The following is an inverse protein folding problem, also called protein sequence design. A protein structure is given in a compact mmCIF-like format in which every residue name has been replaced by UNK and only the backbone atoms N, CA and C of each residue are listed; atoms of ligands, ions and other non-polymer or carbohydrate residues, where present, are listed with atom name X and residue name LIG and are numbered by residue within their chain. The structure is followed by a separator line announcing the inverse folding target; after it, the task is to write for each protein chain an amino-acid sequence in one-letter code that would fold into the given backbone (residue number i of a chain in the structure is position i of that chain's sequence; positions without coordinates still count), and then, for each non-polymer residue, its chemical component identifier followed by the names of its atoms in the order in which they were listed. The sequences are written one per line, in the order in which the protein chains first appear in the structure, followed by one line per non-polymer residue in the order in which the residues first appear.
data_IF_273123262457
#
_entry.id   IF_273123262457
#
_cell.length_a   1.000
_cell.length_b   1.000
_cell.length_c   1.000
_cell.angle_alpha   90.00
_cell.angle_beta   90.00
_cell.angle_gamma   90.00
#
_symmetry.space_group_name_H-M   'P 1'
#
loop_
_entity.id
_entity.type
_entity.pdbx_description
1 polymer ?
#
# COMPACT_ATOMS: atom_id res chain seq x y z
N UNK A 1 54.15 23.16 18.95
CA UNK A 1 53.07 24.78 18.51
C UNK A 1 52.39 24.07 17.25
N UNK A 2 51.22 24.07 18.25
CA UNK A 2 50.15 25.01 18.10
C UNK A 2 49.30 25.21 16.29
N UNK A 3 48.42 25.32 16.03
CA UNK A 3 47.20 25.06 16.88
C UNK A 3 45.67 25.00 16.02
N UNK A 4 44.85 24.23 16.96
CA UNK A 4 43.55 24.24 16.71
C UNK A 4 42.81 25.15 15.98
N UNK A 5 41.69 24.27 15.61
CA UNK A 5 40.85 25.51 14.05
C UNK A 5 39.10 24.55 14.25
N UNK A 6 38.54 24.53 15.82
CA UNK A 6 37.57 24.06 16.17
C UNK A 6 36.19 25.26 15.17
N UNK A 7 36.10 24.17 14.06
CA UNK A 7 35.04 25.05 13.22
C UNK A 7 33.49 24.90 14.32
N UNK A 8 32.96 26.12 14.46
CA UNK A 8 31.69 26.08 14.79
C UNK A 8 30.81 25.30 14.15
N UNK A 9 30.21 24.41 14.31
CA UNK A 9 28.88 24.01 13.84
C UNK A 9 27.92 24.51 14.78
N UNK A 10 27.05 25.22 14.20
CA UNK A 10 25.49 26.03 14.14
C UNK A 10 25.01 25.33 14.21
N UNK A 11 24.44 24.23 15.26
CA UNK A 11 22.61 23.95 15.23
C UNK A 11 22.06 24.99 15.47
N UNK A 12 21.67 24.95 13.89
CA UNK A 12 19.92 25.61 14.18
C UNK A 12 19.29 24.54 14.45
N UNK A 13 18.61 24.97 16.10
CA UNK A 13 17.80 24.62 16.42
C UNK A 13 16.24 24.66 15.94
N UNK A 14 15.46 24.48 15.13
CA UNK A 14 14.66 24.24 14.67
C UNK A 14 13.75 24.75 16.40
N UNK A 15 12.40 25.66 16.48
CA UNK A 15 11.93 26.16 17.56
C UNK A 15 11.64 24.87 17.80
N UNK A 16 11.15 24.49 19.43
CA UNK A 16 11.12 23.67 20.38
C UNK A 16 10.27 22.77 20.26
N UNK A 17 9.31 23.80 20.01
CA UNK A 17 7.69 23.42 19.79
C UNK A 17 7.54 22.56 18.36
N UNK A 18 8.15 23.11 17.40
CA UNK A 18 8.48 22.24 16.29
C UNK A 18 8.87 20.55 16.05
N UNK A 19 9.73 20.46 17.05
CA UNK A 19 10.61 19.58 17.37
C UNK A 19 9.86 17.86 17.95
N UNK A 20 8.73 18.71 19.21
CA UNK A 20 8.25 18.36 19.99
C UNK A 20 6.69 17.79 19.28
N UNK A 21 6.32 18.41 18.42
CA UNK A 21 5.32 17.76 17.23
C UNK A 21 5.52 16.73 16.82
N UNK A 22 6.85 16.59 16.15
CA UNK A 22 7.18 15.82 15.12
C UNK A 22 7.41 14.55 15.56
N UNK A 23 7.49 14.55 16.96
CA UNK A 23 8.26 13.24 18.06
C UNK A 23 6.47 12.37 18.14
N UNK A 24 5.06 12.87 18.01
CA UNK A 24 4.12 12.41 18.42
C UNK A 24 4.08 11.27 17.39
N UNK A 25 3.64 9.91 18.09
CA UNK A 25 3.45 9.07 17.04
C UNK A 25 1.86 9.60 16.26
N UNK A 26 1.68 9.27 14.81
CA UNK A 26 0.93 9.89 13.94
C UNK A 26 -0.69 9.49 14.32
N UNK A 27 -1.18 8.08 14.92
CA UNK A 27 -2.21 7.84 15.52
C UNK A 27 -2.34 8.80 16.98
N UNK A 28 -1.84 9.18 17.66
CA UNK A 28 -1.96 9.80 18.63
C UNK A 28 -2.54 11.40 17.93
N UNK A 29 -1.42 11.71 17.13
CA UNK A 29 -1.29 13.08 17.02
C UNK A 29 -2.94 13.44 16.30
N UNK A 30 -3.10 12.15 15.17
CA UNK A 30 -4.48 12.11 14.42
C UNK A 30 -5.71 12.70 15.91
N UNK A 31 -5.70 11.39 16.53
CA UNK A 31 -6.62 11.63 17.72
C UNK A 31 -6.86 12.93 18.52
N UNK A 32 -5.11 13.52 19.13
CA UNK A 32 -5.34 14.58 19.75
C UNK A 32 -6.07 16.03 18.51
N UNK A 33 -5.64 15.68 17.35
CA UNK A 33 -6.42 16.86 16.01
C UNK A 33 -7.43 16.65 16.09
N UNK A 34 -8.38 15.59 16.10
CA UNK A 34 -9.66 15.02 16.64
C UNK A 34 -10.73 15.77 17.42
N UNK A 35 -10.30 15.56 18.26
CA UNK A 35 -10.68 16.19 19.96
C UNK A 35 -10.39 17.39 19.86
N UNK A 36 -9.19 18.28 19.60
CA UNK A 36 -9.07 19.90 19.62
C UNK A 36 -10.16 20.00 18.25
N UNK A 37 -10.51 19.75 17.32
CA UNK A 37 -11.40 20.24 16.68
C UNK A 37 -12.89 20.24 17.12
N UNK A 38 -13.12 18.69 17.30
CA UNK A 38 -14.45 18.94 17.94
C UNK A 38 -14.45 19.54 19.44
N UNK A 39 -13.85 19.68 20.15
CA UNK A 39 -14.16 20.97 21.41
C UNK A 39 -13.76 22.21 20.04
N UNK A 40 -13.60 22.72 19.64
CA UNK A 40 -13.14 23.91 18.78
C UNK A 40 -15.00 24.47 18.00
N UNK A 41 -15.18 23.28 17.84
CA UNK A 41 -16.57 23.18 17.06
C UNK A 41 -17.91 23.09 18.21
N UNK A 42 -17.49 23.29 19.62
CA UNK A 42 -18.36 23.38 20.93
C UNK A 42 -18.85 22.01 21.30
N UNK A 43 -18.49 20.88 20.41
CA UNK A 43 -18.94 19.63 20.54
C UNK A 43 -18.08 19.31 22.22
N UNK A 44 -19.18 18.85 23.18
CA UNK A 44 -18.55 18.43 24.37
C UNK A 44 -19.55 17.02 25.13
N UNK A 45 -18.70 16.58 25.82
CA UNK A 45 -19.36 15.35 26.56
C UNK A 45 -19.65 13.84 25.66
N UNK A 46 -21.02 13.20 25.49
CA UNK A 46 -21.41 12.19 25.02
C UNK A 46 -21.43 12.22 23.18
N UNK A 47 -21.34 13.31 23.22
CA UNK A 47 -21.32 14.08 21.84
C UNK A 47 -20.09 14.09 21.22
N UNK A 48 -19.46 14.38 21.70
CA UNK A 48 -17.42 14.38 21.04
C UNK A 48 -17.16 12.61 20.79
N UNK A 49 -17.37 12.31 22.02
CA UNK A 49 -17.30 10.62 22.28
C UNK A 49 -17.89 9.92 21.41
N UNK A 50 -18.81 9.67 21.11
CA UNK A 50 -19.50 9.24 19.93
C UNK A 50 -18.95 9.52 18.71
N UNK A 51 -19.06 10.52 18.06
CA UNK A 51 -17.98 10.67 17.00
C UNK A 51 -16.75 10.20 16.79
N UNK A 52 -16.26 10.45 17.54
CA UNK A 52 -14.75 9.52 17.69
C UNK A 52 -14.77 8.28 17.77
N UNK A 53 -15.53 7.19 18.79
CA UNK A 53 -15.75 5.82 18.89
C UNK A 53 -16.94 5.44 17.34
N UNK A 54 -17.85 6.04 16.92
CA UNK A 54 -18.05 5.63 15.68
C UNK A 54 -16.89 5.72 14.40
N UNK A 55 -16.16 6.76 14.22
CA UNK A 55 -15.11 6.54 13.12
C UNK A 55 -14.02 5.69 13.70
N UNK A 56 -13.54 5.29 14.84
CA UNK A 56 -12.24 4.75 15.39
C UNK A 56 -12.64 3.19 14.62
N UNK A 57 -14.24 2.87 15.30
CA UNK A 57 -14.51 1.26 14.99
C UNK A 57 -14.99 1.24 13.80
N UNK A 58 -15.19 1.61 12.91
CA UNK A 58 -16.25 1.55 12.24
C UNK A 58 -15.89 0.28 10.96
N UNK A 59 -14.16 0.27 10.74
CA UNK A 59 -13.79 -0.01 9.86
C UNK A 59 -13.01 -1.40 10.19
N UNK A 60 -12.58 -1.41 11.63
CA UNK A 60 -11.21 -1.86 12.00
C UNK A 60 -11.15 -3.72 11.22
N UNK A 61 -12.89 -4.38 11.81
CA UNK A 61 -12.93 -5.64 11.29
C UNK A 61 -12.41 -5.85 10.40
N UNK A 62 -12.84 -5.30 9.20
CA UNK A 62 -12.18 -5.27 8.05
C UNK A 62 -11.06 -5.43 7.31
N UNK A 63 -10.27 -4.46 8.05
CA UNK A 63 -8.76 -4.28 7.95
C UNK A 63 -8.32 -5.41 8.72
N UNK A 64 -8.03 -5.59 9.82
CA UNK A 64 -8.09 -6.71 10.61
C UNK A 64 -8.00 -8.18 9.61
N UNK A 65 -8.87 -8.46 9.07
CA UNK A 65 -9.21 -9.68 8.28
C UNK A 65 -8.38 -9.50 6.82
N UNK A 66 -7.99 -8.53 6.54
CA UNK A 66 -7.07 -7.86 5.53
C UNK A 66 -5.51 -7.90 5.56
N UNK A 67 -5.18 -7.02 6.55
CA UNK A 67 -3.38 -7.22 7.03
C UNK A 67 -3.45 -8.21 7.92
N UNK A 68 -4.12 -8.92 8.83
CA UNK A 68 -3.28 -10.09 9.81
C UNK A 68 -2.92 -10.67 8.78
N UNK A 69 -3.84 -11.67 7.93
CA UNK A 69 -3.21 -12.92 7.50
C UNK A 69 -2.61 -12.20 6.14
N UNK A 70 -2.07 -11.05 5.63
CA UNK A 70 -1.29 -10.80 4.49
C UNK A 70 0.09 -10.27 5.09
N UNK A 71 0.13 -9.90 6.14
CA UNK A 71 1.44 -9.98 7.41
C UNK A 71 1.97 -11.36 8.04
N UNK A 72 1.23 -12.50 8.33
CA UNK A 72 1.39 -13.23 8.64
C UNK A 72 1.79 -14.32 6.96
N UNK A 73 1.38 -13.94 6.12
CA UNK A 73 1.66 -14.82 4.28
C UNK A 73 2.74 -14.41 4.20
N UNK A 74 3.27 -12.81 4.22
CA UNK A 74 4.50 -12.64 4.00
C UNK A 74 6.08 -13.05 4.78
N UNK A 75 5.43 -12.92 6.16
CA UNK A 75 6.35 -13.81 7.25
C UNK A 75 6.89 -14.95 6.92
N UNK A 76 5.74 -15.79 6.91
CA UNK A 76 5.94 -17.42 6.46
C UNK A 76 6.85 -17.26 5.17
N UNK A 77 6.48 -16.84 4.13
CA UNK A 77 7.29 -16.66 2.80
C UNK A 77 8.84 -16.00 2.94
N UNK A 78 9.38 -15.50 3.93
CA UNK A 78 10.13 -14.55 3.90
C UNK A 78 11.41 -15.59 5.00
N UNK A 79 10.83 -16.59 5.34
CA UNK A 79 11.85 -17.55 6.08
C UNK A 79 12.06 -19.17 4.97
N UNK A 80 11.92 -19.06 4.12
CA UNK A 80 11.88 -20.22 3.26
C UNK A 80 13.66 -20.06 3.02
N UNK A 81 14.34 -20.44 2.58
CA UNK A 81 15.68 -20.82 2.18
C UNK A 81 15.43 -21.39 0.46
N UNK A 82 16.33 -20.78 -0.86
CA UNK A 82 16.11 -20.67 -2.00
C UNK A 82 16.64 -20.07 -2.99
N UNK A 83 17.69 -20.55 -3.93
CA UNK A 83 17.98 -19.45 -5.07
C UNK A 83 17.42 -20.13 -5.84
N UNK A 84 17.04 -19.22 -7.16
CA UNK A 84 16.73 -19.44 -8.20
C UNK A 84 15.76 -19.42 -9.18
N UNK A 85 15.50 -18.52 -10.07
CA UNK A 85 14.72 -18.57 -11.55
C UNK A 85 15.44 -17.54 -12.58
N UNK A 86 14.90 -17.76 -13.76
CA UNK A 86 15.22 -17.06 -14.63
C UNK A 86 14.42 -15.54 -14.23
N UNK A 87 15.82 -14.64 -14.52
CA UNK A 87 14.96 -13.41 -14.16
C UNK A 87 13.55 -12.71 -14.74
N UNK A 88 13.84 -13.10 -16.13
CA UNK A 88 12.71 -12.97 -16.93
C UNK A 88 11.07 -13.33 -15.93
N UNK A 89 11.22 -14.73 -15.70
CA UNK A 89 9.89 -15.15 -14.80
C UNK A 89 9.90 -14.43 -13.82
N UNK A 90 10.71 -14.02 -12.96
CA UNK A 90 11.03 -13.01 -11.98
C UNK A 90 10.23 -12.03 -12.24
N UNK A 91 10.70 -11.55 -13.02
CA UNK A 91 9.80 -9.74 -13.55
C UNK A 91 8.52 -9.97 -13.95
N UNK A 92 7.80 -11.05 -14.69
CA UNK A 92 6.13 -11.31 -14.59
C UNK A 92 5.56 -11.47 -13.65
N UNK A 93 6.28 -12.65 -12.92
CA UNK A 93 5.64 -13.23 -11.42
C UNK A 93 5.30 -11.91 -10.32
N UNK A 94 6.77 -10.73 -10.33
CA UNK A 94 6.59 -9.88 -9.85
C UNK A 94 5.38 -9.05 -8.93
N UNK A 95 4.71 -9.14 -10.07
CA UNK A 95 3.28 -8.17 -9.64
C UNK A 95 2.54 -9.06 -8.74
N UNK A 96 1.84 -10.31 -9.51
CA UNK A 96 1.67 -11.11 -7.79
C UNK A 96 2.10 -10.92 -6.87
N UNK A 97 3.29 -11.00 -6.48
CA UNK A 97 3.93 -11.25 -5.55
C UNK A 97 4.03 -9.90 -4.89
N UNK A 98 3.97 -8.96 -5.39
CA UNK A 98 3.19 -7.77 -4.98
C UNK A 98 2.23 -7.62 -4.29
N UNK A 99 0.73 -8.02 -5.27
CA UNK A 99 -0.44 -8.57 -4.45
C UNK A 99 -0.57 -9.08 -3.52
N UNK A 100 0.04 -10.48 -3.48
CA UNK A 100 -0.29 -11.41 -2.25
C UNK A 100 0.53 -11.26 -0.98
N UNK A 101 1.61 -10.05 -1.07
CA UNK A 101 2.06 -9.88 0.15
C UNK A 101 2.12 -8.15 0.57
N UNK A 102 1.88 -8.29 1.75
CA UNK A 102 1.17 -7.40 2.93
C UNK A 102 2.12 -5.90 2.59
N UNK A 103 3.33 -6.00 1.85
CA UNK A 103 4.07 -4.58 1.49
C UNK A 103 5.03 -4.98 0.38
N UNK A 104 5.32 -4.13 -0.62
CA UNK A 104 6.27 -4.02 -1.59
C UNK A 104 7.55 -4.67 -1.22
N UNK A 105 8.20 -4.01 0.09
CA UNK A 105 9.14 -4.50 0.17
C UNK A 105 9.68 -5.82 0.52
N UNK A 106 8.54 -7.03 1.09
CA UNK A 106 8.52 -7.90 1.43
C UNK A 106 8.75 -8.68 0.07
N UNK A 107 8.33 -8.13 -0.94
CA UNK A 107 7.92 -8.72 -2.55
C UNK A 107 9.47 -8.62 -2.88
N UNK A 108 9.35 -7.58 -2.77
CA UNK A 108 11.51 -6.92 -3.12
C UNK A 108 12.28 -8.08 -2.73
N UNK A 109 12.19 -8.25 -1.43
CA UNK A 109 12.76 -8.91 -0.23
C UNK A 109 12.99 -10.54 -0.63
N UNK A 110 11.65 -11.10 -0.83
CA UNK A 110 11.54 -12.22 -1.31
C UNK A 110 11.79 -12.58 -2.99
N UNK A 111 11.64 -11.83 -3.91
CA UNK A 111 12.18 -12.15 -5.32
C UNK A 111 13.58 -11.42 -5.83
N UNK A 112 14.17 -10.62 -5.10
CA UNK A 112 15.10 -9.71 -5.42
C UNK A 112 16.79 -10.72 -5.87
N UNK A 113 16.98 -11.76 -5.23
CA UNK A 113 17.71 -12.93 -4.91
C UNK A 113 17.47 -13.48 -5.98
N UNK A 114 16.93 -13.25 -6.65
CA UNK A 114 16.84 -14.66 -8.30
C UNK A 114 15.98 -13.31 -9.55
N UNK A 115 16.18 -12.49 -9.26
CA UNK A 115 15.59 -11.52 -10.18
C UNK A 115 17.14 -10.93 -11.20
N UNK A 116 18.17 -11.47 -10.56
CA UNK A 116 19.50 -11.16 -11.41
C UNK A 116 19.87 -9.65 -12.11
N UNK A 117 19.96 -9.22 -12.70
CA UNK A 117 20.35 -7.95 -13.71
C UNK A 117 19.12 -7.38 -13.87
N UNK A 118 17.69 -7.52 -13.25
CA UNK A 118 16.22 -7.46 -13.51
C UNK A 118 15.64 -7.02 -12.37
N UNK A 119 16.65 -6.50 -11.32
CA UNK A 119 16.49 -6.24 -9.99
C UNK A 119 15.11 -4.82 -9.96
N UNK A 120 15.45 -3.67 -10.76
CA UNK A 120 14.68 -2.44 -10.82
C UNK A 120 12.71 -2.96 -11.63
N UNK A 121 13.25 -3.78 -12.74
CA UNK A 121 12.23 -3.94 -13.46
C UNK A 121 11.09 -5.25 -12.34
N UNK A 122 11.44 -5.91 -11.72
CA UNK A 122 10.85 -6.89 -11.25
C UNK A 122 10.42 -5.98 -9.59
N UNK A 123 11.54 -5.11 -8.89
CA UNK A 123 10.93 -4.04 -8.22
C UNK A 123 9.17 -3.33 -8.47
N UNK A 124 9.43 -2.84 -10.13
CA UNK A 124 8.16 -1.79 -10.25
C UNK A 124 7.12 -2.57 -10.60
N UNK A 125 7.49 -3.98 -10.84
CA UNK A 125 6.14 -4.78 -11.33
C UNK A 125 5.66 -5.42 -9.96
N UNK A 126 6.39 -5.63 -8.61
CA UNK A 126 5.76 -5.77 -7.27
C UNK A 126 5.23 -4.47 -6.73
N UNK A 127 5.89 -3.25 -7.19
CA UNK A 127 5.20 -1.79 -6.53
C UNK A 127 3.93 -1.59 -7.63
N UNK A 128 3.82 -1.72 -8.74
CA UNK A 128 2.32 -2.26 -9.16
C UNK A 128 1.46 -2.85 -8.76
N UNK A 129 2.11 -4.44 -8.63
CA UNK A 129 1.40 -5.26 -8.58
C UNK A 129 0.59 -4.80 -6.88
N UNK A 130 1.59 -4.91 -5.87
CA UNK A 130 1.10 -4.19 -4.31
C UNK A 130 -0.19 -2.95 -4.58
N UNK A 131 -0.13 -1.75 -5.61
CA UNK A 131 -0.95 -0.59 -5.83
C UNK A 131 -2.13 -1.08 -6.13
N UNK A 132 -2.14 -1.64 -7.41
CA UNK A 132 -3.39 -1.71 -8.22
C UNK A 132 -3.87 -2.98 -8.28
N UNK A 133 -3.50 -4.25 -7.99
CA UNK A 133 -4.18 -5.16 -8.13
C UNK A 133 -4.72 -6.18 -6.37
N UNK A 134 -5.64 -6.58 -6.49
CA UNK A 134 -6.50 -7.24 -5.49
C UNK A 134 -5.75 -8.92 -5.62
N UNK A 135 -5.61 -8.58 -4.24
CA UNK A 135 -6.41 -8.10 -2.71
C UNK A 135 -5.47 -7.05 -1.98
N UNK A 136 -4.46 -6.78 -2.72
CA UNK A 136 -3.02 -5.33 -2.09
C UNK A 136 -4.20 -4.15 -1.60
N UNK A 137 -3.16 -3.20 -2.54
CA UNK A 137 -4.18 -1.80 -2.19
C UNK A 137 -5.80 -1.31 -2.46
N UNK A 138 -5.87 -1.83 -3.88
CA UNK A 138 -7.47 -1.11 -4.21
C UNK A 138 -8.14 -2.05 -2.82
N UNK A 139 -8.23 -3.49 -2.36
CA UNK A 139 -9.23 -3.73 -1.45
C UNK A 139 -8.46 -3.23 0.02
N UNK A 140 -7.42 -2.59 -0.05
CA UNK A 140 -7.00 -2.34 1.63
C UNK A 140 -7.87 -0.40 1.62
N UNK A 141 -7.77 0.01 0.30
CA UNK A 141 -8.29 1.52 0.39
C UNK A 141 -9.92 1.46 -0.14
N UNK A 142 -10.68 0.46 -0.72
CA UNK A 142 -11.77 0.28 -1.00
C UNK A 142 -13.01 -0.23 -0.06
N UNK A 143 -12.20 -1.06 1.36
CA UNK A 143 -12.69 -1.11 2.53
C UNK A 143 -12.66 -0.19 3.01
N UNK A 144 -12.11 1.04 3.52
CA UNK A 144 -11.91 1.90 3.78
C UNK A 144 -12.65 3.18 3.01
N UNK A 145 -13.12 3.02 2.37
CA UNK A 145 -13.91 3.64 1.55
C UNK A 145 -15.16 3.67 1.24
N UNK A 146 -15.39 2.30 2.17
CA UNK A 146 -17.03 2.11 2.59
C UNK A 146 -17.29 0.71 2.05
N UNK A 147 -16.53 -0.17 1.11
CA UNK A 147 -16.50 -1.84 0.85
C UNK A 147 -16.22 -1.71 0.11
N UNK A 148 -15.45 -3.37 -0.77
CA UNK A 148 -14.47 -3.78 -1.99
C UNK A 148 -16.18 -4.11 -2.79
N UNK A 149 -15.95 -3.80 -4.00
CA UNK A 149 -16.57 -4.31 -5.06
C UNK A 149 -15.79 -5.17 -5.84
N UNK A 150 -16.90 -6.40 -6.62
CA UNK A 150 -15.79 -6.81 -7.17
C UNK A 150 -15.64 -6.46 -8.81
N UNK A 151 -16.28 -5.26 -9.45
CA UNK A 151 -16.19 -4.64 -10.38
C UNK A 151 -15.04 -3.68 -10.02
N UNK A 152 -14.44 -3.33 -8.83
CA UNK A 152 -13.10 -2.76 -8.49
C UNK A 152 -11.72 -3.71 -9.11
N UNK A 153 -12.17 -4.75 -8.66
CA UNK A 153 -11.23 -5.55 -9.56
C UNK A 153 -10.95 -5.76 -10.69
N UNK A 154 -12.22 -6.03 -11.30
CA UNK A 154 -11.76 -5.73 -13.53
C UNK A 154 -11.39 -4.40 -13.94
N UNK A 155 -12.24 -3.16 -12.76
CA UNK A 155 -11.58 -1.83 -13.45
C UNK A 155 -9.92 -1.79 -13.12
N UNK A 156 -9.56 -2.20 -12.18
CA UNK A 156 -7.78 -1.91 -11.55
C UNK A 156 -6.89 -2.42 -12.85
N UNK A 157 -7.65 -3.69 -13.62
CA UNK A 157 -6.37 -4.41 -14.39
C UNK A 157 -6.08 -3.15 -15.53
N UNK A 158 -6.64 -2.58 -16.03
CA UNK A 158 -5.89 -2.03 -17.54
C UNK A 158 -5.34 -0.75 -16.71
N UNK A 159 -5.32 -0.38 -15.72
CA UNK A 159 -4.72 0.73 -14.66
C UNK A 159 -3.24 0.08 -14.26
N UNK A 160 -3.51 -1.24 -13.77
CA UNK A 160 -2.19 -2.02 -12.92
C UNK A 160 -1.52 -1.75 -14.51
N UNK A 161 -2.01 -2.87 -16.00
CA UNK A 161 -1.07 -3.15 -16.74
C UNK A 161 -0.67 -1.41 -17.18
N UNK A 162 -1.07 -0.45 -17.54
CA UNK A 162 -0.36 0.82 -17.95
C UNK A 162 0.76 1.00 -16.71
N UNK A 163 0.31 1.27 -15.70
CA UNK A 163 1.50 1.68 -14.68
C UNK A 163 3.00 0.46 -14.14
N UNK A 164 2.59 -0.65 -14.80
CA UNK A 164 3.22 -1.93 -14.55
C UNK A 164 4.49 -1.57 -16.33
N UNK A 165 4.01 -1.52 -17.19
CA UNK A 165 4.24 -1.04 -18.68
C UNK A 165 5.38 0.25 -18.65
N UNK A 166 4.59 1.00 -18.04
CA UNK A 166 5.42 2.44 -17.58
C UNK A 166 6.58 1.89 -16.51
N UNK A 167 6.64 1.54 -15.81
CA UNK A 167 7.38 0.88 -14.78
C UNK A 167 8.84 0.28 -15.67
N UNK A 168 8.03 -0.40 -16.30
CA UNK A 168 9.18 -2.07 -17.20
C UNK A 168 10.50 -0.92 -18.01
N UNK A 169 9.46 -0.08 -18.73
CA UNK A 169 10.05 0.77 -19.97
C UNK A 169 11.05 1.67 -19.37
N UNK A 170 10.72 2.27 -18.41
CA UNK A 170 11.36 3.19 -17.56
C UNK A 170 12.47 2.58 -16.89
N UNK A 171 12.56 1.17 -16.28
CA UNK A 171 13.73 0.15 -15.66
C UNK A 171 15.02 -0.12 -16.84
N UNK A 172 13.80 -0.71 -17.94
CA UNK A 172 15.08 -0.56 -19.20
C UNK A 172 16.02 0.02 -19.32
N UNK A 173 15.92 0.94 -19.31
CA UNK A 173 17.20 2.21 -19.36
C UNK A 173 17.75 2.12 -18.76
N UNK A 174 17.59 1.37 -17.53
CA UNK A 174 18.94 1.34 -16.03
C UNK A 174 19.36 0.05 -16.35
N UNK A 175 18.60 -1.31 -16.95
CA UNK A 175 18.97 -2.03 -16.72
C UNK A 175 20.25 -3.07 -17.94
N UNK A 176 20.22 -1.80 -19.00
CA UNK A 176 20.93 -2.42 -20.49
C UNK A 176 22.29 -2.54 -20.19
N UNK A 177 23.12 -3.59 -20.62
CA UNK A 177 24.13 -3.55 -20.30
C UNK A 177 24.62 -4.53 -18.89
N UNK A 178 23.34 -4.92 -18.29
CA UNK A 178 24.23 -5.42 -17.16
C UNK A 178 24.45 -7.13 -17.54
N UNK A 179 25.27 -7.51 -17.37
CA UNK A 179 25.55 -9.12 -17.55
C UNK A 179 24.90 -10.19 -17.09
N UNK A 180 23.78 -10.64 -18.03
CA UNK A 180 22.93 -11.96 -17.65
C UNK A 180 23.13 -12.90 -16.77
N UNK A 181 23.57 -12.59 -15.34
CA UNK A 181 23.95 -13.71 -14.57
C UNK A 181 23.05 -15.42 -14.69
N UNK A 182 24.12 -15.91 -14.93
CA UNK A 182 23.93 -17.39 -14.99
C UNK A 182 22.47 -18.03 -13.98
N UNK A 183 21.40 -18.50 -14.76
CA UNK A 183 20.37 -19.10 -13.60
C UNK A 183 20.67 -20.59 -12.65
N UNK A 184 20.82 -20.15 -11.76
CA UNK A 184 20.87 -20.73 -10.24
C UNK A 184 19.98 -21.49 -10.12
N UNK A 185 20.08 -22.84 -9.13
CA UNK A 185 19.37 -24.03 -9.70
C UNK A 185 18.13 -24.06 -8.00
N UNK A 186 16.89 -24.50 -8.98
CA UNK A 186 15.43 -24.09 -8.77
C UNK A 186 14.75 -24.61 -7.15
N UNK A 187 14.95 -23.87 -6.27
CA UNK A 187 14.14 -24.44 -4.80
C UNK A 187 13.09 -24.33 -4.71
N UNK A 188 12.80 -24.97 -3.41
CA UNK A 188 11.68 -25.48 -2.62
C UNK A 188 10.67 -24.01 -2.40
N UNK A 189 11.43 -22.79 -2.37
CA UNK A 189 10.71 -21.64 -2.06
C UNK A 189 10.15 -21.07 -3.49
N UNK A 190 10.15 -20.83 -4.16
CA UNK A 190 9.41 -20.86 -5.46
C UNK A 190 8.55 -21.68 -5.47
N UNK A 191 7.97 -22.98 -5.17
CA UNK A 191 6.71 -23.82 -5.19
C UNK A 191 5.93 -23.09 -3.67
N UNK A 192 6.53 -22.47 -2.83
CA UNK A 192 5.44 -22.12 -1.82
C UNK A 192 5.33 -20.61 -2.13
N UNK A 193 5.62 -20.16 -2.40
CA UNK A 193 5.54 -18.51 -3.19
C UNK A 193 4.60 -18.70 -3.67
N UNK A 194 4.71 -19.60 -5.40
CA UNK A 194 4.14 -20.02 -6.45
C UNK A 194 2.30 -20.81 -5.75
N UNK A 195 2.75 -21.36 -5.18
CA UNK A 195 1.43 -21.84 -3.69
C UNK A 195 0.68 -20.72 -3.47
N UNK A 196 0.97 -20.22 -2.56
CA UNK A 196 0.27 -19.06 -2.12
C UNK A 196 -0.72 -18.00 -2.94
N UNK A 197 0.53 -17.98 -3.90
CA UNK A 197 -0.72 -16.95 -5.25
C UNK A 197 -1.29 -17.56 -5.82
N UNK A 198 -1.37 -18.63 -6.52
CA UNK A 198 -2.41 -19.63 -6.83
C UNK A 198 -3.41 -19.76 -6.04
N UNK A 199 -3.09 -20.02 -4.56
CA UNK A 199 -4.56 -20.23 -3.81
C UNK A 199 -5.29 -18.61 -4.09
N UNK A 200 -4.64 -17.66 -4.09
CA UNK A 200 -5.25 -16.25 -4.16
C UNK A 200 -5.80 -16.08 -4.80
N UNK A 201 -5.00 -16.20 -6.51
CA UNK A 201 -5.76 -15.80 -7.29
C UNK A 201 -6.69 -16.92 -7.64
N UNK A 202 -6.67 -18.10 -7.62
CA UNK A 202 -7.54 -19.36 -7.95
C UNK A 202 -8.94 -18.97 -7.36
N UNK A 203 -8.90 -18.50 -5.69
CA UNK A 203 -10.20 -18.28 -4.92
C UNK A 203 -10.93 -17.35 -5.58
N UNK A 204 -10.30 -16.75 -5.85
CA UNK A 204 -10.70 -15.15 -6.42
C UNK A 204 -10.70 -15.06 -7.65
N UNK A 205 -10.64 -16.14 -8.63
CA UNK A 205 -11.17 -16.28 -10.16
C UNK A 205 -12.52 -17.11 -9.58
N UNK A 206 -12.31 -18.33 -8.95
CA UNK A 206 -13.60 -18.88 -9.04
C UNK A 206 -14.17 -18.42 -8.59
N UNK A 207 -14.35 -17.25 -7.29
CA UNK A 207 -15.54 -16.40 -6.54
C UNK A 207 -15.93 -15.31 -7.76
N UNK A 208 -15.08 -14.81 -8.60
CA UNK A 208 -15.57 -14.19 -9.86
C UNK A 208 -16.50 -14.86 -10.62
N UNK A 209 -16.69 -16.53 -11.00
CA UNK A 209 -17.31 -17.04 -11.85
C UNK A 209 -18.62 -17.56 -11.40
N UNK A 210 -18.25 -18.69 -9.87
CA UNK A 210 -19.32 -18.65 -9.54
C UNK A 210 -20.60 -18.10 -8.51
N UNK A 211 -19.88 -16.85 -8.31
CA UNK A 211 -20.81 -15.70 -7.79
C UNK A 211 -21.94 -15.25 -9.10
N UNK A 212 -21.69 -15.26 -10.28
CA UNK A 212 -22.49 -14.74 -11.36
C UNK A 212 -23.76 -15.89 -11.60
N UNK A 213 -23.49 -17.57 -11.28
CA UNK A 213 -24.59 -18.28 -11.42
C UNK A 213 -25.35 -18.91 -10.65
N UNK A 214 -24.39 -18.91 -9.29
CA UNK A 214 -24.72 -19.53 -8.23
C UNK A 214 -24.45 -18.51 -6.91
N UNK A 215 -25.98 -18.38 -6.14
CA UNK A 215 -25.88 -17.87 -4.68
C UNK A 215 -25.29 -18.99 -4.28
N UNK A 216 -23.81 -18.35 -3.20
CA UNK A 216 -22.96 -19.34 -2.83
C UNK A 216 -23.33 -19.64 -1.17
N UNK A 217 -23.18 -20.54 -0.49
CA UNK A 217 -23.50 -20.28 1.12
C UNK A 217 -22.40 -19.58 1.59
N UNK A 218 -22.99 -18.70 2.52
CA UNK A 218 -22.25 -18.07 3.40
C UNK A 218 -20.08 -17.85 3.68
N UNK A 219 -20.27 -19.28 4.14
CA UNK A 219 -18.66 -19.70 4.07
C UNK A 219 -18.65 -19.72 2.92
N UNK A 220 -18.66 -20.77 2.06
CA UNK A 220 -17.91 -20.53 0.56
C UNK A 220 -17.84 -18.94 -0.19
N UNK A 221 -19.07 -18.21 0.08
CA UNK A 221 -18.68 -16.88 -0.20
C UNK A 221 -17.37 -15.83 0.52
N UNK A 222 -17.68 -16.03 1.63
CA UNK A 222 -16.30 -15.68 2.38
C UNK A 222 -15.06 -16.57 2.36
N UNK A 223 -15.15 -17.34 1.52
CA UNK A 223 -13.32 -17.88 1.30
C UNK A 223 -13.63 -17.49 -0.04
N UNK A 224 -14.56 -17.64 -0.75
CA UNK A 224 -13.20 -17.03 -2.40
C UNK A 224 -13.69 -15.04 -2.30
N UNK A 225 -14.21 -14.29 -1.02
CA UNK A 225 -13.51 -13.21 -0.65
C UNK A 225 -11.76 -12.83 -1.15
N UNK A 226 -11.79 -11.50 -1.41
CA UNK A 226 -10.10 -11.05 -0.85
C UNK A 226 -9.78 -11.35 0.62
N UNK A 227 -10.54 -11.23 1.19
CA UNK A 227 -10.81 -11.21 2.74
C UNK A 227 -10.37 -13.24 3.19
N UNK A 228 -10.85 -13.81 2.56
CA UNK A 228 -11.19 -15.42 2.69
C UNK A 228 -9.77 -15.79 1.69
N UNK A 229 -9.51 -15.71 0.85
CA UNK A 229 -8.65 -15.73 -0.27
C UNK A 229 -7.22 -15.87 0.65
N UNK A 230 -7.36 -14.64 1.25
CA UNK A 230 -5.40 -13.85 1.86
C UNK A 230 -5.77 -14.69 3.17
N UNK A 231 -6.69 -14.91 3.99
CA UNK A 231 -6.80 -16.16 5.80
C UNK A 231 -6.43 -17.70 4.95
N UNK A 232 -6.90 -17.67 3.87
CA UNK A 232 -6.77 -19.37 3.53
C UNK A 232 -4.98 -19.63 2.76
N UNK A 233 -5.05 -18.33 2.25
CA UNK A 233 -3.44 -18.25 1.84
C UNK A 233 -2.23 -18.53 2.77
N UNK A 234 -2.38 -17.47 4.13
CA UNK A 234 -1.86 -17.60 5.14
C UNK A 234 -1.69 -19.00 5.66
N UNK A 235 -2.95 -19.68 5.68
CA UNK A 235 -2.86 -20.75 7.06
C UNK A 235 -2.22 -22.12 6.04
N UNK A 236 -2.81 -22.15 4.52
CA UNK A 236 -2.02 -22.73 4.02
C UNK A 236 -0.12 -22.73 4.01
N UNK A 237 0.36 -21.17 3.96
CA UNK A 237 1.33 -21.03 3.72
C UNK A 237 2.17 -21.28 5.77
N UNK A 238 1.53 -21.18 6.48
CA UNK A 238 2.35 -22.19 7.58
C UNK A 238 2.00 -23.65 7.90
N UNK A 239 1.44 -23.98 7.39
CA UNK A 239 1.41 -25.52 7.30
C UNK A 239 2.69 -26.33 7.13
N UNK A 240 3.51 -25.91 6.44
CA UNK A 240 4.83 -26.61 6.23
C UNK A 240 5.82 -26.34 6.88
N UNK A 241 5.75 -25.34 7.68
CA UNK A 241 6.71 -24.81 9.02
C UNK A 241 6.88 -25.41 10.19
N UNK A 242 7.96 -25.47 11.08
CA UNK A 242 8.22 -25.70 11.91
C UNK A 242 7.04 -24.92 13.60
N UNK A 243 7.48 -25.80 14.80
CA UNK A 243 6.32 -24.84 15.50
C UNK A 243 6.79 -23.54 15.81
N UNK A 244 8.50 -23.45 16.06
CA UNK A 244 8.99 -22.36 15.85
C UNK A 244 8.96 -21.26 15.03
N UNK A 245 9.13 -21.71 13.64
CA UNK A 245 8.92 -20.92 12.37
C UNK A 245 7.30 -20.52 12.37
N UNK A 246 6.69 -21.15 12.84
CA UNK A 246 4.91 -20.44 12.75
C UNK A 246 5.20 -19.63 14.23
N UNK A 247 5.42 -19.88 14.80
CA UNK A 247 5.24 -19.06 15.94
C UNK A 247 5.83 -17.33 15.85
N UNK A 248 6.84 -17.62 15.26
CA UNK A 248 7.56 -16.56 14.80
C UNK A 248 6.76 -15.57 13.25
N UNK A 249 6.26 -16.46 12.83
CA UNK A 249 5.85 -15.95 11.22
C UNK A 249 4.12 -14.98 11.82
N UNK A 250 3.56 -15.53 13.28
CA UNK A 250 2.26 -15.13 13.90
C UNK A 250 3.15 -13.98 14.17
N UNK A 251 4.00 -13.62 15.14
CA UNK A 251 4.43 -13.13 15.81
C UNK A 251 4.64 -11.76 14.80
N UNK A 252 5.19 -12.36 14.04
CA UNK A 252 5.81 -11.01 13.44
C UNK A 252 5.02 -10.23 12.55
N UNK A 253 3.51 -10.85 11.97
CA UNK A 253 2.89 -10.47 11.21
C UNK A 253 1.70 -9.69 12.34
N UNK A 254 1.84 -10.21 13.11
CA UNK A 254 0.82 -9.50 14.41
C UNK A 254 1.29 -8.48 14.41
N UNK A 255 2.52 -7.88 14.69
CA UNK A 255 3.56 -6.67 15.21
C UNK A 255 3.66 -5.69 13.96
N UNK A 256 3.27 -6.26 13.10
CA UNK A 256 3.21 -5.17 11.84
C UNK A 256 1.60 -4.94 11.54
N UNK A 257 0.67 -5.61 11.44
CA UNK A 257 -0.34 -5.21 11.59
C UNK A 257 -0.87 -3.86 12.44
N UNK A 258 -1.03 -4.71 13.84
CA UNK A 258 -1.34 -3.86 15.30
C UNK A 258 -0.81 -2.55 15.20
N UNK A 259 0.34 -1.74 14.73
CA UNK A 259 0.28 -0.34 14.39
C UNK A 259 -0.20 0.23 13.08
N UNK A 260 -0.42 -0.63 12.35
CA UNK A 260 -1.27 0.10 11.25
C UNK A 260 -2.84 -0.08 11.46
N UNK A 261 -3.11 -1.12 12.09
CA UNK A 261 -4.93 -0.80 12.46
C UNK A 261 -5.19 0.44 13.68
N UNK A 262 -4.23 1.20 14.97
CA UNK A 262 -4.66 1.77 15.44
C UNK A 262 -4.10 3.11 14.27
N UNK A 263 -3.61 2.82 13.67
CA UNK A 263 -3.39 4.69 12.54
C UNK A 263 -4.31 4.44 11.73
N UNK A 264 -5.05 3.53 11.21
CA UNK A 264 -6.28 3.42 10.65
C UNK A 264 -7.68 3.59 11.61
N UNK A 265 -7.92 3.24 12.75
CA UNK A 265 -8.81 3.90 13.61
C UNK A 265 -9.05 4.81 13.71
N UNK A 266 -7.70 5.77 14.27
CA UNK A 266 -6.96 6.92 14.41
C UNK A 266 -7.50 8.23 13.23
N UNK A 267 -7.26 7.64 11.82
CA UNK A 267 -7.39 8.48 10.46
C UNK A 267 -9.15 8.48 10.88
N UNK A 268 -9.78 6.91 10.56
CA UNK A 268 -10.84 7.23 10.68
C UNK A 268 -12.00 8.00 11.70
N UNK A 269 -11.69 8.33 12.72
CA UNK A 269 -11.69 9.02 13.84
C UNK A 269 -11.60 10.52 13.64
N UNK A 270 -10.39 10.53 12.66
CA UNK A 270 -10.13 12.28 12.54
C UNK A 270 -11.47 12.71 11.09
N UNK A 271 -11.59 11.66 10.50
CA UNK A 271 -12.26 12.30 9.48
C UNK A 271 -13.30 12.17 9.84
N UNK A 272 -14.26 10.58 10.69
CA UNK A 272 -15.68 11.09 11.33
C UNK A 272 -15.54 12.93 11.58
N UNK A 273 -14.71 13.20 12.93
CA UNK A 273 -14.73 14.41 13.55
C UNK A 273 -14.74 15.56 12.00
N UNK A 274 -14.07 15.14 11.55
CA UNK A 274 -14.07 16.80 10.38
C UNK A 274 -15.73 16.64 9.67
N UNK A 275 -16.07 15.41 9.14
CA UNK A 275 -17.11 15.42 8.41
C UNK A 275 -18.78 15.92 9.29
N UNK A 276 -18.63 15.75 10.79
CA UNK A 276 -19.45 16.19 11.66
C UNK A 276 -19.24 18.01 11.89
N UNK A 277 -17.84 18.56 11.76
CA UNK A 277 -17.84 19.56 12.82
C UNK A 277 -17.22 20.81 11.66
N UNK A 278 -17.39 20.19 9.69
CA UNK A 278 -17.00 21.17 8.83
C UNK A 278 -18.22 21.49 7.69
N UNK A 279 -18.23 22.34 6.98
CA UNK A 279 -19.14 22.12 6.10
C UNK A 279 -18.58 21.35 4.61
N UNK A 280 -18.26 20.50 4.86
CA UNK A 280 -17.17 19.68 3.95
C UNK A 280 -18.27 19.46 2.49
N UNK A 281 -19.23 19.89 2.26
CA UNK A 281 -20.62 19.38 1.50
C UNK A 281 -19.67 20.69 0.32
N UNK A 282 -19.74 22.16 1.34
CA UNK A 282 -19.06 23.61 0.51
C UNK A 282 -18.05 22.92 -0.22
N UNK A 283 -16.82 22.93 0.66
CA UNK A 283 -15.66 22.29 -0.18
C UNK A 283 -15.84 21.37 -1.04
N UNK A 284 -16.33 20.54 -0.51
CA UNK A 284 -16.33 19.39 -1.84
C UNK A 284 -17.13 19.78 -3.24
N UNK A 285 -18.32 20.65 -2.99
CA UNK A 285 -18.84 21.57 -4.11
C UNK A 285 -17.68 22.35 -4.87
N UNK A 286 -17.10 23.08 -4.61
CA UNK A 286 -16.00 23.90 -4.86
C UNK A 286 -15.07 22.95 -6.04
N UNK A 287 -14.83 22.23 -5.22
CA UNK A 287 -13.58 21.03 -5.39
C UNK A 287 -14.57 20.63 -6.89
N UNK A 288 -15.39 19.62 -6.48
CA UNK A 288 -16.24 19.00 -7.70
C UNK A 288 -16.25 19.82 -8.75
N UNK A 289 -16.67 21.19 -8.85
CA UNK A 289 -16.87 22.24 -9.75
C UNK A 289 -15.60 22.32 -10.86
N UNK A 290 -15.12 22.36 -10.27
CA UNK A 290 -13.33 22.08 -10.90
C UNK A 290 -13.10 21.06 -11.68
N UNK A 291 -13.57 20.00 -11.59
CA UNK A 291 -13.82 18.77 -12.27
C UNK A 291 -11.95 18.06 -11.65
N UNK A 292 -11.52 18.28 -10.98
CA UNK A 292 -10.08 18.28 -10.53
C UNK A 292 -10.17 17.24 -8.79
N UNK A 293 -11.21 16.31 -8.57
CA UNK A 293 -11.20 15.65 -7.63
C UNK A 293 -10.58 14.55 -7.54
N UNK A 294 -10.09 13.48 -8.71
CA UNK A 294 -9.77 12.46 -9.20
C UNK A 294 -8.11 12.98 -8.64
N UNK A 295 -7.46 14.13 -9.69
CA UNK A 295 -6.18 15.14 -9.39
C UNK A 295 -6.46 15.50 -7.38
N UNK A 296 -7.06 15.90 -7.37
CA UNK A 296 -6.76 16.15 -5.41
C UNK A 296 -6.32 15.34 -4.61
N UNK A 297 -7.32 13.95 -4.91
CA UNK A 297 -7.11 12.57 -4.20
C UNK A 297 -5.93 12.09 -4.47
N UNK A 298 -5.51 12.22 -5.73
CA UNK A 298 -3.88 11.41 -6.04
C UNK A 298 -2.66 12.30 -5.21
N UNK A 299 -3.19 14.06 -5.32
CA UNK A 299 -2.18 14.92 -4.63
C UNK A 299 -2.05 14.34 -3.27
N UNK A 300 -3.49 14.43 -2.32
CA UNK A 300 -3.67 14.14 -1.28
C UNK A 300 -2.50 13.19 -0.55
N UNK A 301 -3.12 11.75 -1.22
CA UNK A 301 -2.51 10.46 -1.14
C UNK A 301 -1.18 10.36 -1.44
N UNK A 302 -0.21 11.18 -2.07
CA UNK A 302 0.89 11.63 -2.87
C UNK A 302 2.08 12.01 -1.89
N UNK A 303 1.21 13.39 -1.12
CA UNK A 303 1.29 13.84 -0.28
C UNK A 303 2.06 13.72 1.19
N UNK A 304 1.21 12.26 1.91
CA UNK A 304 0.95 11.45 3.08
C UNK A 304 2.13 10.29 2.61
N UNK A 305 1.88 9.90 1.17
CA UNK A 305 3.13 8.84 0.78
C UNK A 305 4.70 9.51 1.09
N UNK A 306 4.85 10.88 0.52
CA UNK A 306 6.27 11.88 0.78
C UNK A 306 6.45 11.61 2.50
N UNK A 307 5.12 12.33 3.11
CA UNK A 307 5.37 12.19 4.56
C UNK A 307 6.06 11.13 5.48
N UNK A 308 5.26 10.22 4.90
CA UNK A 308 5.08 8.86 5.97
C UNK A 308 6.17 7.67 5.23
N UNK A 309 6.44 7.84 4.31
CA UNK A 309 7.38 6.84 3.13
C UNK A 309 6.48 5.62 2.75
N UNK A 310 6.30 4.86 3.81
CA UNK A 310 5.41 3.91 3.50
C UNK A 310 4.14 3.38 2.66
N UNK A 311 3.87 2.77 2.09
CA UNK A 311 2.43 3.30 1.08
C UNK A 311 1.50 2.27 2.53
N UNK A 312 1.44 0.79 2.62
CA UNK A 312 0.40 0.68 4.13
C UNK A 312 -0.02 1.79 5.00
N UNK A 313 1.15 2.56 5.78
CA UNK A 313 0.76 4.01 6.52
C UNK A 313 0.46 5.10 5.43
N UNK A 314 0.22 4.90 4.58
CA UNK A 314 -0.39 6.52 3.63
C UNK A 314 -1.92 5.66 3.28
N UNK A 315 -1.83 4.69 3.29
CA UNK A 315 -3.28 4.00 2.96
C UNK A 315 -4.41 3.94 4.70
N UNK A 316 -3.37 3.54 5.44
CA UNK A 316 -3.73 3.58 6.62
C UNK A 316 -3.77 5.22 7.78
N UNK A 317 -3.42 6.13 6.73
CA UNK A 317 -3.38 7.36 7.20
C UNK A 317 -4.57 8.53 6.57
N UNK A 318 -5.25 8.07 5.13
CA UNK A 318 -5.68 8.18 4.07
C UNK A 318 -7.09 8.49 3.91
N UNK A 319 -7.34 7.19 4.23
CA UNK A 319 -8.77 6.09 4.05
C UNK A 319 -9.70 6.97 4.45
N UNK A 320 -9.50 6.75 5.79
CA UNK A 320 -10.79 7.25 6.81
C UNK A 320 -10.92 8.35 6.54
N UNK A 321 -10.31 9.16 6.39
CA UNK A 321 -10.31 11.26 5.73
C UNK A 321 -11.16 11.15 4.63
N UNK A 322 -10.63 10.44 3.36
CA UNK A 322 -11.46 10.50 1.91
C UNK A 322 -13.31 9.81 2.44
N UNK A 323 -12.97 8.68 3.27
CA UNK A 323 -14.35 7.95 3.64
C UNK A 323 -15.59 9.14 3.92
N UNK A 324 -14.44 9.68 4.87
CA UNK A 324 -15.83 11.17 5.42
C UNK A 324 -16.32 12.01 3.89
N UNK A 325 -15.44 12.27 3.15
CA UNK A 325 -15.76 13.05 2.27
C UNK A 325 -16.15 12.74 0.86
N UNK A 326 -15.83 11.40 0.98
CA UNK A 326 -16.51 10.97 -0.37
C UNK A 326 -18.06 11.12 -0.95
N UNK A 327 -18.78 10.66 -0.39
CA UNK A 327 -20.44 11.38 -0.44
C UNK A 327 -20.60 12.63 -0.99
N UNK A 328 -19.87 13.30 -0.65
CA UNK A 328 -19.85 14.90 -0.91
C UNK A 328 -19.10 15.30 -2.22
N UNK A 329 -18.13 14.03 -3.20
CA UNK A 329 -17.26 14.44 -3.97
C UNK A 329 -17.95 13.84 -5.39
N UNK A 330 -19.15 13.25 -5.36
CA UNK A 330 -19.49 13.07 -6.57
C UNK A 330 -18.59 12.22 -7.55
N UNK A 331 -17.57 11.31 -6.91
CA UNK A 331 -17.14 10.35 -8.01
C UNK A 331 -17.26 9.12 -7.39
N UNK A 332 -17.39 8.22 -8.60
CA UNK A 332 -17.17 6.48 -7.94
C UNK A 332 -16.18 6.40 -6.71
N UNK A 333 -16.55 5.25 -5.96
CA UNK A 333 -15.56 4.30 -5.10
C UNK A 333 -14.63 4.08 -5.76
N UNK A 334 -14.69 3.21 -6.81
CA UNK A 334 -13.48 2.56 -7.65
C UNK A 334 -12.83 3.73 -7.95
N UNK A 335 -13.16 4.76 -8.71
CA UNK A 335 -12.05 5.76 -9.45
C UNK A 335 -11.51 6.67 -7.97
N UNK A 336 -12.40 6.74 -7.13
CA UNK A 336 -11.92 7.63 -6.25
C UNK A 336 -10.63 5.92 -5.32
N UNK A 337 -10.99 5.18 -5.16
CA UNK A 337 -10.06 4.30 -5.02
C UNK A 337 -8.80 3.98 -5.38
N UNK A 338 -8.80 3.68 -7.13
CA UNK A 338 -7.92 4.20 -7.83
C UNK A 338 -7.02 5.21 -8.10
N UNK A 339 -7.76 6.07 -7.96
CA UNK A 339 -6.98 7.56 -7.69
C UNK A 339 -5.45 8.05 -6.44
N UNK A 340 -6.38 7.16 -5.46
CA UNK A 340 -5.73 7.32 -4.22
C UNK A 340 -4.34 6.04 -4.57
N UNK A 341 -4.94 4.92 -5.34
CA UNK A 341 -3.78 4.21 -5.38
C UNK A 341 -2.69 4.42 -6.04
N UNK A 342 -2.92 5.64 -6.92
CA UNK A 342 -2.07 5.56 -7.92
C UNK A 342 -1.13 7.41 -7.19
N UNK A 343 -1.83 7.40 -6.59
CA UNK A 343 -0.91 8.75 -5.60
C UNK A 343 -0.47 8.35 -4.87
N UNK A 344 -0.67 6.99 -4.26
CA UNK A 344 0.52 6.30 -3.63
C UNK A 344 1.79 5.39 -4.07
N UNK A 345 1.78 5.89 -5.11
CA UNK A 345 2.99 5.63 -6.13
C UNK A 345 4.07 6.62 -5.79
N UNK A 346 3.80 7.72 -5.56
CA UNK A 346 4.25 9.13 -5.83
C UNK A 346 5.68 8.94 -4.61
N UNK A 347 7.33 9.02 -4.87
CA UNK A 347 8.56 9.24 -4.56
C UNK A 347 8.73 7.62 -3.57
N UNK A 348 9.76 7.14 -3.78
CA UNK A 348 10.02 6.41 -3.00
C UNK A 348 11.76 6.74 -2.36
N UNK A 349 11.35 7.42 -1.64
CA UNK A 349 12.74 8.29 -0.87
C UNK A 349 13.06 7.61 0.71
N UNK A 350 14.20 8.39 1.01
CA UNK A 350 14.70 7.63 2.20
C UNK A 350 14.16 7.03 3.34
N UNK A 351 12.95 7.89 3.65
CA UNK A 351 11.84 8.01 4.97
C UNK A 351 11.02 6.47 4.28
N UNK A 352 11.43 5.63 3.22
CA UNK A 352 10.84 4.42 2.78
C UNK A 352 11.24 3.59 3.30
N UNK A 353 11.26 2.52 3.67
CA UNK A 353 11.97 1.40 4.36
C UNK A 353 12.70 0.39 2.81
N UNK A 354 11.83 0.51 2.27
CA UNK A 354 11.74 -0.08 0.27
C UNK A 354 12.81 0.69 -0.11
N UNK A 355 13.55 2.15 -0.06
CA UNK A 355 14.17 2.62 -0.64
C UNK A 355 15.41 2.30 -0.17
N UNK A 356 16.14 1.95 1.42
CA UNK A 356 17.42 1.33 1.68
C UNK A 356 17.45 -0.04 1.08
N UNK A 357 16.14 -0.84 1.27
CA UNK A 357 16.46 -2.28 0.67
C UNK A 357 16.77 -2.27 -0.99
N UNK A 358 16.49 -1.35 -1.52
CA UNK A 358 16.57 -1.57 -2.81
C UNK A 358 18.15 -0.68 -3.12
N UNK A 359 18.63 0.41 -2.43
CA UNK A 359 19.89 0.96 -2.49
C UNK A 359 20.72 0.29 -2.00
N UNK A 360 20.60 -0.75 -1.08
CA UNK A 360 21.62 -1.78 -0.54
C UNK A 360 21.55 -2.92 -1.82
N UNK A 361 20.89 -3.26 -2.26
CA UNK A 361 21.09 -4.34 -3.16
C UNK A 361 21.06 -3.91 -4.82
N UNK A 362 20.10 -3.51 -5.65
CA UNK A 362 20.19 -3.55 -6.68
C UNK A 362 21.40 -2.00 -7.50
N UNK A 363 21.52 -1.20 -6.22
CA UNK A 363 22.01 0.00 -5.83
C UNK A 363 23.02 -0.23 -5.23
N UNK A 364 24.16 -1.03 -4.64
CA UNK A 364 25.39 -0.97 -3.97
C UNK A 364 26.69 -0.44 -5.20
N UNK A 365 26.91 0.22 -4.41
CA UNK A 365 28.12 0.61 -5.30
C UNK A 365 27.69 2.41 -5.93
N UNK A 366 26.54 1.99 -6.02
CA UNK A 366 26.62 2.79 -6.98
C UNK A 366 26.06 4.65 -6.17
N UNK A 367 26.10 5.79 -6.76
CA UNK A 367 26.21 6.69 -6.22
C UNK A 367 24.34 6.99 -5.88
N UNK A 368 23.88 7.64 -4.02
CA UNK A 368 23.12 7.85 -3.67
C UNK A 368 22.04 8.57 -4.42
N UNK A 369 22.52 9.92 -5.38
CA UNK A 369 21.78 10.41 -6.01
C UNK A 369 21.00 9.67 -7.15
N UNK A 370 21.59 8.91 -7.72
CA UNK A 370 21.26 7.97 -8.80
C UNK A 370 20.33 6.71 -8.31
N UNK A 371 20.37 6.31 -7.43
CA UNK A 371 19.11 5.70 -6.45
C UNK A 371 18.12 6.26 -6.32
N UNK A 372 17.91 7.41 -5.50
CA UNK A 372 17.15 8.16 -5.66
C UNK A 372 16.27 8.90 -6.82
N UNK A 373 16.99 9.30 -7.56
CA UNK A 373 16.15 9.68 -8.99
C UNK A 373 15.41 8.28 -9.59
N UNK A 374 16.12 7.08 -9.63
CA UNK A 374 15.62 5.72 -10.24
C UNK A 374 14.48 5.60 -9.78
N UNK A 375 14.25 5.63 -8.20
CA UNK A 375 13.29 5.18 -7.64
C UNK A 375 11.84 6.14 -7.52
N UNK A 376 12.31 7.85 -7.37
CA UNK A 376 11.25 8.69 -6.68
C UNK A 376 10.72 8.87 -8.43
N UNK A 377 11.53 8.99 -9.45
CA UNK A 377 11.10 9.34 -10.70
C UNK A 377 10.69 7.85 -11.44
N UNK A 378 10.84 7.13 -11.51
CA UNK A 378 9.98 5.79 -12.17
C UNK A 378 8.64 5.07 -11.24
N UNK A 379 8.92 5.55 -9.96
CA UNK A 379 7.38 4.97 -9.44
C UNK A 379 6.58 6.03 -9.59
N UNK A 380 6.85 7.40 -9.54
CA UNK A 380 6.21 8.83 -9.94
C UNK A 380 5.10 8.65 -11.28
N UNK A 381 6.35 7.99 -12.28
CA UNK A 381 5.61 7.71 -13.36
C UNK A 381 4.78 6.84 -13.80
N UNK A 382 4.94 5.55 -12.95
CA UNK A 382 3.72 4.72 -12.62
C UNK A 382 2.25 5.30 -12.13
N UNK A 383 2.57 6.30 -10.75
CA UNK A 383 1.50 6.70 -10.49
C UNK A 383 0.61 7.69 -11.49
N UNK A 384 1.56 8.46 -11.98
CA UNK A 384 0.69 9.54 -13.28
C UNK A 384 0.11 8.67 -13.87
N UNK A 385 0.76 7.42 -14.67
CA UNK A 385 0.27 7.14 -15.99
C UNK A 385 -1.29 6.16 -15.44
N UNK A 386 -0.87 5.68 -13.87
CA UNK A 386 -1.86 5.05 -13.27
C UNK A 386 -3.31 5.99 -13.19
N UNK A 387 -3.37 7.33 -12.66
CA UNK A 387 -4.28 8.29 -12.57
C UNK A 387 -4.67 8.96 -14.12
N UNK A 388 -3.51 9.05 -14.98
CA UNK A 388 -4.02 9.13 -16.43
C UNK A 388 -5.17 8.18 -17.16
N UNK A 389 -4.77 6.66 -16.65
CA UNK A 389 -5.61 5.86 -17.35
C UNK A 389 -6.92 5.98 -16.66
N UNK A 390 -7.00 6.31 -15.34
CA UNK A 390 -8.22 6.25 -14.69
C UNK A 390 -9.18 7.32 -14.72
N UNK A 391 -8.63 8.63 -15.43
CA UNK A 391 -9.31 9.71 -15.66
C UNK A 391 -10.03 9.14 -17.24
N UNK A 392 -8.99 8.39 -17.94
CA UNK A 392 -9.83 7.85 -19.45
C UNK A 392 -10.77 7.43 -18.86
N UNK A 393 -10.56 6.56 -18.66
CA UNK A 393 -11.48 5.10 -18.02
C UNK A 393 -13.19 6.10 -17.56
N UNK A 394 -12.57 7.13 -16.38
CA UNK A 394 -13.72 7.90 -16.40
C UNK A 394 -14.10 8.68 -17.06
N UNK A 395 -13.77 9.64 -18.32
CA UNK A 395 -14.44 10.42 -19.33
C UNK A 395 -15.03 9.02 -20.30
N UNK A 396 -14.32 7.82 -20.42
CA UNK A 396 -15.24 7.05 -21.36
C UNK A 396 -16.59 6.65 -20.99
N UNK A 397 -16.67 6.66 -19.31
CA UNK A 397 -18.02 6.00 -18.89
C UNK A 397 -17.66 4.55 -18.17
N UNK A 398 -16.50 4.28 -18.14
CA UNK A 398 -16.34 2.92 -17.56
C UNK A 398 -16.20 2.64 -16.05
N UNK A 399 -15.94 3.87 -15.61
CA UNK A 399 -16.32 3.64 -13.77
C UNK A 399 -17.04 5.35 -13.41
#
# INVERSE_FOLDING_TARGET
MSETAAGSQKDARAPAITGALLSVPLPLFMLLAALAIGIGAGLSGKPLLHALDAGFGATLAEYALILIPAFILAASLSRSDGRAGSGRAVVLLAPLAGAGMACPDTAYAALSGVAGARKISMLFGAYAGFKLLVPAGPAIVATGLGGFDTRLAIVAVPVFFVAWATGLVFARHFETGLPEEAPAKQGRRNARVIAALATIIGLLAVGLILQRYVALPPLLAFLVSPKGALLLAAAISLLPLSREDRAHALDSGMGRAAPLLLTIGAASAFGAMLAETLPVERYASALVSTGLVLPALFIFTATFKVLKGSSMATFAGTTGIVAALLPSLHVSPEAATLAMCAGAFVAITPNDSLYWLVRQDAFAGRDEASAMRVLTLGSTLQGTAALLTVYAMQAAGLI
#
